data_IF_836125103064
#
_entry.id   IF_836125103064
#
_cell.length_a   1.000
_cell.length_b   1.000
_cell.length_c   1.000
_cell.angle_alpha   90.00
_cell.angle_beta   90.00
_cell.angle_gamma   90.00
#
_symmetry.space_group_name_H-M   'P 1'
#
loop_
_entity.id
_entity.type
_entity.pdbx_description
1 polymer ?
#
# COMPACT_ATOMS: atom_id res chain seq x y z
N UNK A 1 -0.09 -9.87 -13.72
CA UNK A 1 -1.13 -9.65 -14.73
C UNK A 1 -0.92 -10.16 -16.28
N UNK A 2 -0.48 -9.43 -16.67
CA UNK A 2 0.38 -9.16 -18.05
C UNK A 2 1.34 -10.49 -18.46
N UNK A 3 2.31 -10.96 -17.39
CA UNK A 3 2.71 -12.09 -17.34
C UNK A 3 2.08 -13.53 -17.59
N UNK A 4 0.92 -13.42 -17.12
CA UNK A 4 0.33 -14.83 -17.21
C UNK A 4 -0.23 -15.02 -15.62
N UNK A 5 -0.06 -13.98 -14.61
CA UNK A 5 0.12 -14.30 -13.39
C UNK A 5 -1.79 -13.94 -13.09
N UNK A 6 -2.33 -14.61 -12.19
CA UNK A 6 -4.10 -14.39 -11.43
C UNK A 6 -4.21 -13.81 -10.62
N UNK A 7 -3.33 -13.05 -10.11
CA UNK A 7 -3.20 -12.41 -8.65
C UNK A 7 -2.07 -12.06 -8.22
N UNK A 8 -2.43 -11.19 -7.00
CA UNK A 8 -1.20 -10.64 -5.84
C UNK A 8 -1.58 -11.10 -4.62
N UNK A 9 -0.30 -11.48 -4.15
CA UNK A 9 -0.31 -11.00 -2.53
C UNK A 9 0.20 -10.26 -2.09
N UNK A 10 -0.26 -9.40 -1.56
CA UNK A 10 0.40 -8.03 -1.37
C UNK A 10 0.37 -6.94 0.24
N UNK A 11 1.29 -6.62 0.24
CA UNK A 11 1.35 -5.98 1.54
C UNK A 11 0.72 -4.78 1.51
N UNK A 12 0.08 -4.05 0.45
CA UNK A 12 0.03 -2.62 0.29
C UNK A 12 -1.85 -2.83 0.24
N UNK A 13 -2.02 -3.84 -0.59
CA UNK A 13 -3.67 -4.18 -0.11
C UNK A 13 -4.18 -3.93 1.50
N UNK A 14 -3.71 -4.11 2.38
CA UNK A 14 -4.41 -3.19 3.84
C UNK A 14 -4.60 -2.13 3.90
N UNK A 15 -4.24 -1.33 3.02
CA UNK A 15 -4.26 0.33 2.76
C UNK A 15 -5.18 0.46 1.69
N UNK A 16 -4.49 0.04 0.37
CA UNK A 16 -4.89 0.07 -0.79
C UNK A 16 -5.62 -1.00 -1.71
N UNK A 17 -6.16 -2.03 -1.21
CA UNK A 17 -6.86 -3.13 -1.61
C UNK A 17 -8.01 -2.99 -2.31
N UNK A 18 -9.15 -1.62 -2.54
CA UNK A 18 -9.78 -1.65 -3.05
C UNK A 18 -9.66 -1.23 -4.74
N UNK A 19 -8.84 0.10 -4.50
CA UNK A 19 -7.92 0.26 -5.53
C UNK A 19 -7.22 -0.58 -6.14
N UNK A 20 -6.63 -1.74 -6.07
CA UNK A 20 -5.69 -3.25 -6.37
C UNK A 20 -6.77 -3.82 -6.86
N UNK A 21 -7.71 -4.19 -6.28
CA UNK A 21 -8.96 -5.22 -7.03
C UNK A 21 -9.76 -4.37 -8.18
N UNK A 22 -9.80 -2.98 -8.18
CA UNK A 22 -9.82 -2.20 -9.52
C UNK A 22 -9.17 -2.51 -10.18
N UNK A 23 -7.46 -2.49 -10.02
CA UNK A 23 -6.65 -2.34 -11.22
C UNK A 23 -6.63 -4.14 -11.96
N UNK A 24 -6.85 -5.19 -10.69
CA UNK A 24 -7.48 -6.17 -11.91
C UNK A 24 -8.88 -6.72 -11.83
N UNK A 25 -9.92 -6.25 -11.97
CA UNK A 25 -11.39 -6.15 -12.88
C UNK A 25 -10.60 -5.32 -13.91
N UNK A 26 -10.41 -4.00 -14.06
CA UNK A 26 -9.90 -3.22 -15.11
C UNK A 26 -9.38 -3.92 -15.97
N UNK A 27 -8.03 -4.64 -15.36
CA UNK A 27 -7.30 -5.87 -16.06
C UNK A 27 -8.15 -6.70 -17.26
N UNK A 28 -8.62 -7.72 -16.79
CA UNK A 28 -9.22 -8.95 -16.42
C UNK A 28 -10.71 -8.61 -17.55
N UNK A 29 -10.94 -7.23 -17.60
CA UNK A 29 -11.83 -6.71 -18.66
C UNK A 29 -11.67 -5.83 -20.06
N UNK A 30 -10.23 -6.15 -20.28
CA UNK A 30 -9.72 -5.77 -21.35
C UNK A 30 -9.07 -3.89 -20.83
N UNK A 31 -9.71 -3.16 -19.91
CA UNK A 31 -9.40 -1.76 -20.04
C UNK A 31 -8.05 -1.46 -19.28
N UNK A 32 -7.12 -2.05 -20.30
CA UNK A 32 -5.30 -2.20 -19.72
C UNK A 32 -5.47 -0.01 -19.90
N UNK A 33 -5.87 0.28 -20.32
CA UNK A 33 -5.77 2.11 -19.94
C UNK A 33 -6.08 2.52 -18.22
N UNK A 34 -7.40 1.68 -18.01
CA UNK A 34 -7.72 2.21 -16.64
C UNK A 34 -7.02 1.47 -15.65
N UNK A 35 -6.30 0.09 -16.24
CA UNK A 35 -5.49 -0.97 -15.60
C UNK A 35 -4.23 0.17 -14.92
N UNK A 36 -3.46 0.31 -16.30
CA UNK A 36 -1.99 1.10 -16.28
C UNK A 36 -2.55 2.63 -15.65
N UNK A 37 -3.62 2.96 -15.34
CA UNK A 37 -3.66 4.63 -14.65
C UNK A 37 -3.53 4.03 -12.77
N UNK A 38 -4.80 2.99 -12.44
CA UNK A 38 -4.66 2.31 -11.49
C UNK A 38 -3.44 2.16 -10.77
N UNK A 39 -2.58 1.65 -11.32
CA UNK A 39 -0.99 0.85 -10.99
C UNK A 39 -0.28 2.32 -10.82
N UNK A 40 0.26 3.22 -11.70
CA UNK A 40 1.09 3.99 -12.20
C UNK A 40 0.75 5.13 -10.82
N UNK A 41 -0.87 5.33 -10.73
CA UNK A 41 -1.51 5.94 -9.26
C UNK A 41 -0.82 5.34 -7.91
N UNK A 42 -0.64 3.89 -7.35
CA UNK A 42 -0.48 3.04 -6.67
C UNK A 42 1.06 2.78 -6.36
N UNK A 43 1.69 2.96 -7.37
CA UNK A 43 3.06 2.61 -7.98
C UNK A 43 4.02 3.19 -6.35
N UNK A 44 3.70 4.65 -5.94
CA UNK A 44 4.17 5.16 -4.76
C UNK A 44 4.49 4.49 -3.33
N UNK A 45 2.87 4.14 -3.34
CA UNK A 45 2.48 3.92 -2.16
C UNK A 45 3.08 2.30 -1.96
N UNK A 46 2.88 1.35 -2.59
CA UNK A 46 3.43 0.44 -3.07
C UNK A 46 4.70 -0.13 -2.76
N UNK A 47 5.59 0.77 -3.33
CA UNK A 47 7.05 0.88 -3.41
C UNK A 47 7.64 1.15 -1.66
N UNK A 48 6.48 2.54 -0.99
CA UNK A 48 6.97 3.22 0.18
C UNK A 48 6.25 2.13 1.37
N UNK A 49 5.51 0.91 0.94
CA UNK A 49 5.75 0.02 2.13
C UNK A 49 6.76 -1.06 2.41
N UNK A 50 7.96 -0.78 1.45
CA UNK A 50 9.18 -1.42 1.78
C UNK A 50 10.39 -0.28 2.11
N UNK A 51 10.27 1.06 1.96
CA UNK A 51 11.33 1.81 2.46
C UNK A 51 12.28 1.75 3.57
N UNK A 52 11.43 0.67 4.43
CA UNK A 52 11.87 0.27 5.72
C UNK A 52 11.79 -1.15 5.84
N UNK A 53 12.24 -2.18 6.47
CA UNK A 53 11.91 -3.19 7.36
C UNK A 53 10.43 -3.93 7.33
N UNK A 54 10.26 -4.20 6.67
CA UNK A 54 8.17 -4.68 6.58
C UNK A 54 8.11 -5.58 7.16
N UNK A 55 7.15 -5.82 8.52
CA UNK A 55 5.83 -4.94 8.42
C UNK A 55 5.72 -3.64 8.40
N UNK A 56 6.94 -2.86 9.09
CA UNK A 56 7.28 -1.88 9.64
C UNK A 56 6.27 -0.44 9.28
N UNK A 57 6.06 -0.17 8.45
CA UNK A 57 5.76 0.49 7.09
C UNK A 57 3.80 0.32 6.85
N UNK A 58 3.39 -1.28 6.51
CA UNK A 58 2.90 -1.45 6.48
C UNK A 58 1.38 -1.23 7.91
N UNK A 59 2.06 -1.21 8.86
CA UNK A 59 1.00 -1.18 10.35
C UNK A 59 1.12 0.01 10.91
N UNK A 60 1.76 0.87 10.59
CA UNK A 60 2.14 1.88 10.31
C UNK A 60 0.98 3.09 10.01
N UNK A 61 0.90 2.51 8.54
CA UNK A 61 -0.21 3.10 7.53
C UNK A 61 -1.04 2.82 8.07
N UNK A 62 -1.98 1.41 8.77
CA UNK A 62 -2.51 0.79 8.69
C UNK A 62 -3.38 1.44 10.32
N UNK A 63 -2.59 1.91 11.31
CA UNK A 63 -2.28 2.79 12.31
C UNK A 63 -3.28 3.96 12.23
N UNK A 64 -2.79 4.21 11.06
CA UNK A 64 -2.41 6.36 10.56
C UNK A 64 -3.96 6.30 10.22
N UNK A 65 -4.77 5.22 9.66
CA UNK A 65 -5.32 5.45 9.12
C UNK A 65 -6.77 5.12 10.05
N UNK A 66 -6.61 4.86 11.09
CA UNK A 66 -7.64 4.56 12.55
C UNK A 66 -7.52 3.02 12.54
N UNK A 67 -7.48 2.16 11.78
CA UNK A 67 -7.75 0.13 11.68
C UNK A 67 -6.74 -0.26 12.78
N UNK A 68 -7.06 -1.25 12.87
CA UNK A 68 -6.09 -1.83 13.89
C UNK A 68 -5.00 -2.57 13.53
N UNK A 69 -3.96 -1.94 13.33
CA UNK A 69 -2.56 -2.52 13.16
C UNK A 69 -1.49 -3.09 14.49
N UNK A 70 -2.19 -2.57 15.37
CA UNK A 70 -1.51 -3.06 16.80
C UNK A 70 0.03 -2.95 16.55
N UNK A 71 0.63 -3.30 17.99
CA UNK A 71 1.74 -2.50 18.23
C UNK A 71 2.98 -3.66 17.53
N UNK A 72 3.92 -3.29 17.58
CA UNK A 72 4.94 -4.38 17.20
C UNK A 72 6.02 -5.46 18.07
N UNK A 73 6.05 -6.52 17.86
CA UNK A 73 6.91 -7.73 18.44
C UNK A 73 8.55 -7.73 18.25
N UNK A 74 9.25 -7.44 18.77
CA UNK A 74 10.78 -8.19 18.59
C UNK A 74 11.09 -9.35 17.60
N UNK A 75 11.80 -8.95 16.69
CA UNK A 75 12.83 -8.05 16.55
C UNK A 75 12.37 -6.49 16.06
N UNK A 76 11.23 -6.49 15.61
CA UNK A 76 10.55 -5.64 15.30
C UNK A 76 9.94 -4.58 16.14
N UNK A 77 10.38 -2.91 16.09
CA UNK A 77 10.10 -2.14 16.38
C UNK A 77 9.35 -0.55 16.11
N UNK A 78 8.74 -0.47 16.46
CA UNK A 78 8.35 1.37 16.48
C UNK A 78 9.39 1.73 15.68
N UNK A 79 8.11 2.49 14.21
CA UNK A 79 9.26 3.56 13.58
C UNK A 79 9.55 4.60 14.54
N UNK A 80 10.79 5.24 13.42
CA UNK A 80 10.79 6.46 14.30
C UNK A 80 9.77 7.76 14.34
N UNK A 81 10.13 8.84 14.49
CA UNK A 81 9.56 9.80 14.14
C UNK A 81 9.09 10.55 12.70
N UNK A 82 10.89 10.69 12.14
CA UNK A 82 10.93 10.64 10.76
C UNK A 82 10.34 9.80 9.85
N UNK A 83 10.48 8.48 10.39
CA UNK A 83 9.87 7.13 9.32
C UNK A 83 8.37 7.39 9.62
N UNK A 84 7.94 7.31 10.73
CA UNK A 84 6.56 7.79 10.58
C UNK A 84 5.90 8.61 9.69
N UNK A 85 5.90 10.13 9.73
CA UNK A 85 6.25 11.04 8.92
C UNK A 85 6.44 11.15 7.43
N UNK A 86 7.29 9.53 7.46
CA UNK A 86 7.32 9.38 5.92
C UNK A 86 6.33 8.79 5.18
N UNK A 87 5.85 7.76 6.26
CA UNK A 87 4.19 7.03 5.88
C UNK A 87 3.46 7.84 5.60
N UNK A 88 3.26 8.98 6.12
CA UNK A 88 2.10 9.80 6.62
C UNK A 88 1.90 10.54 5.55
N UNK A 89 3.11 11.11 5.17
CA UNK A 89 3.00 11.88 3.87
C UNK A 89 3.00 11.07 2.68
N UNK A 90 2.99 9.67 2.48
CA UNK A 90 2.68 8.97 1.23
C UNK A 90 1.19 8.66 1.33
N UNK A 91 0.65 8.52 2.37
CA UNK A 91 -0.84 8.26 2.35
C UNK A 91 -1.92 9.40 1.96
N UNK A 92 -1.04 10.52 2.77
CA UNK A 92 -1.69 12.03 2.11
C UNK A 92 -1.81 12.23 0.82
N UNK A 93 -0.35 11.90 -0.03
CA UNK A 93 -0.31 12.61 -1.70
C UNK A 93 -1.45 11.36 -1.78
N UNK A 94 -1.89 9.99 -1.48
CA UNK A 94 -2.17 9.25 -2.06
C UNK A 94 -3.66 9.40 -2.12
N UNK A 95 -4.13 10.24 -0.84
CA UNK A 95 -5.59 10.91 -0.74
C UNK A 95 -6.36 10.72 0.55
N UNK A 96 -5.44 9.93 1.37
CA UNK A 96 -6.40 9.80 2.32
C UNK A 96 -5.82 11.44 3.53
N UNK A 97 -6.53 11.69 4.18
CA UNK A 97 -7.22 12.56 5.16
C UNK A 97 -7.01 11.85 6.46
N UNK A 98 -5.79 12.30 7.34
CA UNK A 98 -5.04 11.96 8.46
C UNK A 98 -5.59 13.34 9.55
#
# INVERSE_FOLDING_TARGET
>A
LAAGGVGVISVASHVIGEDLLSMIDAFEKGNLAAARRLHLKMYPIMKGMFFIASPIPVKTAVNLIGQPGGNFRLPMVAPTKEEESHVRTLLENYGFLL
#
